data_IF_919320836826
#
_entry.id   IF_919320836826
#
_cell.length_a   1.000
_cell.length_b   1.000
_cell.length_c   1.000
_cell.angle_alpha   90.00
_cell.angle_beta   90.00
_cell.angle_gamma   90.00
#
_symmetry.space_group_name_H-M   'P 1'
#
loop_
_entity.id
_entity.type
_entity.pdbx_description
1 polymer ?
#
# COMPACT_ATOMS: atom_id res chain seq x y z
N UNK A 1 -3.52 25.93 -0.64
CA UNK A 1 -3.69 24.37 0.12
C UNK A 1 -4.11 23.44 -0.49
N UNK A 2 -3.84 22.62 -0.92
CA UNK A 2 -4.33 21.16 -1.17
C UNK A 2 -3.45 20.30 -0.87
N UNK A 3 -3.68 19.59 0.48
CA UNK A 3 -2.47 18.42 0.72
C UNK A 3 -3.27 16.90 0.13
N UNK A 4 -2.80 16.67 -0.80
CA UNK A 4 -3.04 15.53 -1.70
C UNK A 4 -2.45 14.14 -1.66
N UNK A 5 -2.82 14.01 0.09
CA UNK A 5 -2.52 12.91 0.15
C UNK A 5 -3.65 12.23 -0.29
N UNK A 6 -3.35 10.50 -0.39
CA UNK A 6 -4.48 10.09 -1.17
C UNK A 6 -5.34 9.51 0.11
N UNK A 7 -6.69 10.33 0.44
CA UNK A 7 -7.65 9.97 0.81
C UNK A 7 -8.77 9.44 0.94
N UNK A 8 -8.86 7.90 1.15
CA UNK A 8 -9.35 7.07 0.52
C UNK A 8 -10.59 6.90 1.87
N UNK A 9 -10.52 8.31 2.87
CA UNK A 9 -11.88 8.08 3.44
C UNK A 9 -13.26 8.27 3.16
N UNK A 10 -13.38 8.94 2.13
CA UNK A 10 -14.67 8.43 1.32
C UNK A 10 -15.19 7.08 0.96
N UNK A 11 -14.38 6.06 0.72
CA UNK A 11 -14.81 4.42 0.74
C UNK A 11 -15.40 4.23 1.70
N UNK A 12 -15.23 4.70 3.54
CA UNK A 12 -15.76 4.37 4.40
C UNK A 12 -17.46 5.02 4.37
N UNK A 13 -17.21 6.10 4.18
CA UNK A 13 -18.81 6.68 3.88
C UNK A 13 -19.57 6.14 3.17
N UNK A 14 -19.24 6.05 1.78
CA UNK A 14 -19.81 5.36 0.45
C UNK A 14 -19.79 3.76 0.99
N UNK A 15 -19.61 3.21 1.30
CA UNK A 15 -19.96 1.97 1.51
C UNK A 15 -21.00 1.27 2.72
N UNK A 16 -20.76 2.52 3.77
CA UNK A 16 -21.89 2.53 4.62
C UNK A 16 -23.60 3.55 4.35
N UNK A 17 -23.10 4.02 3.49
CA UNK A 17 -24.28 5.00 2.87
C UNK A 17 -25.29 4.00 1.74
N UNK A 18 -24.48 2.55 1.36
CA UNK A 18 -24.46 1.98 0.30
C UNK A 18 -24.72 2.83 -1.16
N UNK A 19 -23.92 3.80 -1.69
CA UNK A 19 -23.34 4.24 -2.45
C UNK A 19 -22.61 3.78 -3.45
N UNK A 20 -23.14 2.26 -4.14
CA UNK A 20 -22.11 1.74 -4.62
C UNK A 20 -21.25 1.77 -5.60
N UNK A 21 -21.96 2.89 -6.86
CA UNK A 21 -21.03 3.19 -7.71
C UNK A 21 -19.98 3.94 -7.15
N UNK A 22 -20.14 4.74 -5.93
CA UNK A 22 -19.08 5.91 -5.63
C UNK A 22 -17.55 4.45 -4.98
N UNK A 23 -18.53 3.72 -4.46
CA UNK A 23 -17.42 2.74 -3.61
C UNK A 23 -16.90 1.86 -4.50
N UNK A 24 -17.45 1.52 -5.63
CA UNK A 24 -16.60 0.87 -7.06
C UNK A 24 -15.18 1.75 -7.47
N UNK A 25 -15.64 2.59 -7.42
CA UNK A 25 -15.11 3.97 -8.21
C UNK A 25 -13.34 3.70 -7.49
N UNK A 26 -13.70 4.03 -6.54
CA UNK A 26 -12.87 3.93 -5.24
C UNK A 26 -12.07 2.59 -5.38
N UNK A 27 -12.87 1.31 -5.22
CA UNK A 27 -12.13 0.14 -5.42
C UNK A 27 -11.26 -0.43 -6.17
N UNK A 28 -11.80 0.17 -7.60
CA UNK A 28 -10.71 0.11 -8.70
C UNK A 28 -9.57 0.38 -8.50
N UNK A 29 -9.09 1.64 -8.12
CA UNK A 29 -8.21 2.10 -7.54
C UNK A 29 -7.17 1.77 -6.74
N UNK A 30 -8.11 1.32 -5.49
CA UNK A 30 -7.45 0.53 -4.40
C UNK A 30 -6.97 -1.14 -4.48
N UNK A 31 -7.96 -1.64 -5.11
CA UNK A 31 -7.49 -3.11 -5.15
C UNK A 31 -6.02 -3.33 -6.10
N UNK A 32 -5.89 -3.30 -6.80
CA UNK A 32 -5.10 -3.45 -8.01
C UNK A 32 -3.71 -2.76 -7.04
N UNK A 33 -3.94 -1.57 -6.13
CA UNK A 33 -2.39 -1.24 -5.43
C UNK A 33 -2.22 -2.24 -4.49
N UNK A 34 -2.92 -2.82 -3.26
CA UNK A 34 -3.27 -3.91 -2.52
C UNK A 34 -2.25 -5.07 -3.27
N UNK A 35 -2.76 -5.32 -4.11
CA UNK A 35 -2.15 -6.66 -4.74
C UNK A 35 -0.88 -6.38 -5.45
N UNK A 36 -0.14 -5.16 -5.47
CA UNK A 36 0.81 -4.93 -6.09
C UNK A 36 1.59 -5.13 -4.87
N UNK A 37 1.08 -4.47 -3.38
CA UNK A 37 2.21 -4.47 -2.27
C UNK A 37 2.26 -5.70 -1.84
N UNK A 38 1.11 -6.88 -2.11
CA UNK A 38 1.61 -8.27 -1.95
C UNK A 38 2.71 -8.73 -2.59
N UNK A 39 2.51 -8.61 -4.06
CA UNK A 39 3.31 -8.85 -4.83
C UNK A 39 5.06 -8.54 -4.83
N UNK A 40 5.28 -7.29 -4.29
CA UNK A 40 6.63 -6.64 -4.52
C UNK A 40 6.93 -6.73 -2.84
N UNK A 41 6.47 -6.54 -1.89
CA UNK A 41 6.68 -6.75 -0.23
C UNK A 41 6.95 -8.48 0.21
N UNK A 42 5.77 -9.46 -0.32
CA UNK A 42 5.78 -10.41 0.12
C UNK A 42 5.95 -11.73 -1.06
N UNK A 43 6.41 -11.22 -2.33
CA UNK A 43 6.37 -11.84 -3.30
C UNK A 43 5.60 -13.27 -3.49
N UNK A 44 4.13 -12.64 -3.25
CA UNK A 44 3.03 -13.40 -3.68
C UNK A 44 2.67 -13.76 -5.31
N UNK A 45 2.26 -14.47 -5.56
CA UNK A 45 1.86 -14.88 -7.29
C UNK A 45 0.40 -13.99 -7.21
N UNK A 46 0.46 -13.69 -8.43
CA UNK A 46 -1.00 -13.07 -8.84
C UNK A 46 -2.26 -13.43 -8.36
N UNK A 47 -2.71 -14.91 -8.43
CA UNK A 47 -3.72 -15.37 -7.53
C UNK A 47 -3.60 -15.30 -6.41
N UNK A 48 -2.24 -15.41 -5.66
CA UNK A 48 -1.70 -15.34 -3.77
C UNK A 48 -2.68 -13.88 -3.57
N UNK A 49 -2.30 -13.36 -4.11
CA UNK A 49 -2.58 -11.75 -3.97
C UNK A 49 -3.83 -11.26 -4.18
N UNK A 50 -4.51 -11.63 -5.36
CA UNK A 50 -6.28 -11.32 -5.49
C UNK A 50 -6.82 -11.95 -4.50
N UNK A 51 -6.52 -13.60 -3.90
CA UNK A 51 -7.28 -14.03 -3.19
C UNK A 51 -7.34 -13.19 -1.59
N UNK A 52 -5.75 -13.01 -1.08
CA UNK A 52 -5.50 -12.49 0.13
C UNK A 52 -6.33 -10.98 0.18
N UNK A 53 -5.94 -10.09 -0.71
CA UNK A 53 -6.83 -9.23 -1.20
C UNK A 53 -8.69 -9.08 -1.19
N UNK A 54 -8.95 -9.77 -1.63
CA UNK A 54 -10.41 -10.04 -1.09
C UNK A 54 -11.30 -10.39 -0.50
N UNK A 55 -10.15 -11.48 0.56
CA UNK A 55 -10.78 -11.28 1.85
C UNK A 55 -10.28 -10.45 2.64
N UNK A 56 -9.11 -9.79 2.76
CA UNK A 56 -8.81 -8.55 2.87
C UNK A 56 -9.64 -7.64 3.41
N UNK A 57 -10.36 -7.06 2.24
CA UNK A 57 -11.49 -6.30 1.59
C UNK A 57 -12.80 -6.90 2.94
N UNK A 58 -13.17 -8.02 2.56
CA UNK A 58 -14.31 -8.42 3.12
C UNK A 58 -14.14 -8.28 4.62
N UNK A 59 -13.18 -8.53 5.02
CA UNK A 59 -13.18 -8.65 6.63
C UNK A 59 -12.76 -6.87 6.94
N UNK A 60 -12.25 -6.28 6.36
CA UNK A 60 -12.67 -4.39 6.71
C UNK A 60 -13.80 -4.37 6.25
N UNK A 61 -14.82 -4.73 5.41
CA UNK A 61 -15.51 -4.13 4.84
C UNK A 61 -16.91 -4.59 6.19
N UNK A 62 -16.66 -5.53 6.45
CA UNK A 62 -17.50 -5.83 8.09
C UNK A 62 -17.35 -4.82 9.26
N UNK A 63 -16.04 -4.29 9.30
CA UNK A 63 -15.61 -3.70 10.12
C UNK A 63 -15.95 -2.34 10.07
N UNK A 64 -16.09 -1.88 8.85
CA UNK A 64 -16.93 -0.69 8.16
C UNK A 64 -18.45 -0.72 8.29
N UNK A 65 -19.62 -1.59 8.20
CA UNK A 65 -20.25 -1.93 8.56
C UNK A 65 -20.56 -1.74 9.99
N UNK A 66 -19.81 -2.22 10.88
CA UNK A 66 -19.83 -2.35 12.27
C UNK A 66 -19.46 -1.33 12.92
N UNK A 67 -19.39 -0.07 12.59
CA UNK A 67 -18.73 1.45 13.24
C UNK A 67 -16.91 0.92 13.56
N UNK A 68 -16.87 0.35 13.59
CA UNK A 68 -15.71 0.36 14.45
C UNK A 68 -14.19 0.47 13.74
N UNK A 69 -14.41 1.40 12.68
CA UNK A 69 -13.19 2.02 11.96
C UNK A 69 -12.54 3.16 13.01
N UNK A 70 -12.07 3.44 13.64
CA UNK A 70 -11.67 4.95 14.24
C UNK A 70 -11.17 5.94 14.08
N UNK A 71 -10.72 5.94 12.75
CA UNK A 71 -10.56 6.96 11.85
C UNK A 71 -10.29 6.34 10.52
N UNK A 72 -11.05 7.07 9.71
CA UNK A 72 -11.70 6.80 8.29
C UNK A 72 -10.66 6.93 7.16
N UNK A 73 -9.46 8.25 7.71
CA UNK A 73 -8.18 8.75 6.72
C UNK A 73 -7.65 7.60 6.64
N UNK A 74 -7.35 6.33 7.54
CA UNK A 74 -6.46 5.47 7.64
C UNK A 74 -6.96 3.98 7.10
N UNK A 75 -8.06 4.28 6.61
CA UNK A 75 -8.56 3.01 5.68
C UNK A 75 -7.88 2.00 5.00
N UNK A 76 -7.06 3.01 4.16
CA UNK A 76 -5.82 2.28 3.63
C UNK A 76 -5.17 1.75 4.31
N UNK A 77 -4.53 2.06 5.12
CA UNK A 77 -3.81 1.40 6.43
C UNK A 77 -4.59 0.34 7.18
N UNK A 78 -5.81 0.39 7.51
CA UNK A 78 -6.23 -0.79 7.80
C UNK A 78 -5.91 -2.62 6.62
N UNK A 79 -6.49 -1.85 5.46
CA UNK A 79 -6.20 -2.61 4.18
C UNK A 79 -5.32 -2.97 4.35
N UNK A 80 -4.28 -2.14 4.35
CA UNK A 80 -2.78 -2.79 3.75
C UNK A 80 -2.34 -3.98 5.03
N UNK A 81 -2.93 -3.56 6.27
CA UNK A 81 -2.33 -4.45 7.61
C UNK A 81 -3.13 -6.16 7.16
N UNK A 82 -4.60 -5.78 6.65
CA UNK A 82 -5.40 -7.26 6.56
C UNK A 82 -4.67 -7.98 5.80
N UNK A 83 -4.16 -7.08 4.11
CA UNK A 83 -3.74 -7.80 3.23
C UNK A 83 -2.67 -8.56 3.91
N UNK A 84 -2.01 -8.15 4.18
CA UNK A 84 -0.17 -8.66 5.02
C UNK A 84 -1.06 -10.05 5.73
N UNK A 85 -2.17 -9.93 6.60
CA UNK A 85 -2.10 -10.76 7.73
C UNK A 85 -2.99 -12.00 7.32
N UNK A 86 -3.45 -11.47 6.34
CA UNK A 86 -4.46 -12.69 5.44
C UNK A 86 -3.06 -13.44 4.50
N UNK A 87 -2.41 -12.96 3.82
CA UNK A 87 -1.37 -13.65 3.47
C UNK A 87 -0.27 -14.52 4.58
N UNK A 88 -0.15 -13.65 5.41
CA UNK A 88 0.59 -14.43 6.15
C UNK A 88 -0.01 -16.03 6.55
N UNK A 89 -1.37 -15.58 7.02
CA UNK A 89 -1.98 -16.50 7.40
C UNK A 89 -1.92 -18.03 6.22
N UNK A 90 -2.33 -17.43 4.79
CA UNK A 90 -2.43 -18.48 4.16
C UNK A 90 -1.21 -19.47 3.59
N UNK A 91 0.28 -18.40 3.73
CA UNK A 91 1.24 -18.99 3.51
C UNK A 91 1.46 -20.08 4.85
N UNK A 92 1.39 -19.44 6.07
CA UNK A 92 1.18 -20.41 7.03
C UNK A 92 -0.23 -21.98 6.77
N UNK A 93 -0.48 -21.79 6.25
CA UNK A 93 -1.66 -22.64 5.93
C UNK A 93 -1.00 -23.69 4.92
N UNK A 94 -0.63 -22.96 3.56
CA UNK A 94 -0.04 -23.50 2.51
C UNK A 94 1.02 -24.51 3.28
N UNK A 95 1.96 -23.71 3.97
CA UNK A 95 2.89 -24.89 4.26
C UNK A 95 3.01 -25.84 5.37
N UNK A 96 1.38 -26.00 6.03
CA UNK A 96 0.87 -27.16 6.06
C UNK A 96 0.53 -28.42 5.33
N UNK A 97 0.09 -27.91 4.38
CA UNK A 97 -0.31 -28.72 2.87
C UNK A 97 0.54 -29.02 1.88
N UNK A 98 1.66 -28.37 1.51
CA UNK A 98 3.02 -28.79 1.07
C UNK A 98 2.48 -28.79 -0.64
N UNK A 99 3.69 -27.81 -1.43
CA UNK A 99 4.40 -27.98 -2.62
C UNK A 99 3.20 -27.35 -4.13
N UNK A 100 4.24 -26.37 -5.08
CA UNK A 100 3.94 -25.34 -5.59
C UNK A 100 2.96 -25.72 -7.32
N UNK A 101 2.00 -24.54 -7.58
CA UNK A 101 1.90 -24.97 -8.86
C UNK A 101 2.11 -23.45 -9.50
N UNK A 102 2.78 -23.14 -10.39
CA UNK A 102 3.26 -22.31 -11.18
C UNK A 102 2.58 -21.79 -12.21
N UNK A 103 1.87 -20.52 -12.17
CA UNK A 103 1.23 -20.31 -13.65
C UNK A 103 1.31 -19.20 -14.11
N UNK A 104 2.34 -18.64 -14.90
CA UNK A 104 2.62 -17.74 -15.61
C UNK A 104 1.21 -17.01 -16.16
N UNK A 105 0.93 -15.77 -16.34
CA UNK A 105 0.26 -15.28 -17.63
C UNK A 105 0.45 -14.07 -18.03
N UNK A 106 0.32 -14.30 -19.60
CA UNK A 106 0.99 -13.43 -20.27
C UNK A 106 -0.34 -12.28 -20.61
N UNK A 107 -0.36 -10.98 -20.58
CA UNK A 107 -1.62 -10.16 -21.05
C UNK A 107 -0.69 -9.66 -22.20
N UNK A 108 -1.72 -9.56 -23.26
CA UNK A 108 -1.59 -8.61 -24.49
C UNK A 108 -2.63 -6.87 -23.87
N UNK A 109 -1.79 -6.24 -23.93
CA UNK A 109 -2.05 -4.68 -23.59
C UNK A 109 -2.86 -3.75 -24.52
N UNK A 110 -4.15 -3.09 -24.32
CA UNK A 110 -4.89 -2.25 -24.99
C UNK A 110 -4.08 -0.96 -25.34
N UNK A 111 -4.97 0.05 -26.21
CA UNK A 111 -3.48 0.98 -26.42
C UNK A 111 -4.05 1.92 -25.22
N UNK A 112 -5.18 1.70 -24.63
CA UNK A 112 -5.10 2.59 -23.01
C UNK A 112 -4.76 2.24 -22.52
N UNK A 113 -4.32 1.25 -22.12
CA UNK A 113 -3.09 0.63 -20.91
C UNK A 113 -1.85 1.19 -21.62
N UNK A 114 -1.20 1.38 -22.12
CA UNK A 114 -0.32 1.96 -23.09
C UNK A 114 -0.02 3.07 -22.66
N UNK A 115 -0.83 3.92 -22.72
CA UNK A 115 -0.86 5.30 -22.33
C UNK A 115 -0.70 5.31 -20.49
N UNK A 116 -1.39 4.84 -20.23
CA UNK A 116 -1.27 4.63 -18.63
C UNK A 116 0.14 3.56 -17.82
N UNK A 117 0.55 2.52 -18.74
CA UNK A 117 1.74 1.99 -18.70
C UNK A 117 2.76 3.26 -18.81
N UNK A 118 3.25 4.05 -19.72
CA UNK A 118 3.69 5.18 -20.00
C UNK A 118 3.96 6.21 -19.00
N UNK A 119 2.62 6.60 -18.54
CA UNK A 119 2.50 7.50 -17.70
C UNK A 119 3.10 6.98 -16.02
N UNK A 120 3.01 5.41 -15.67
CA UNK A 120 3.64 5.02 -14.96
C UNK A 120 4.88 4.80 -14.86
N UNK A 121 5.54 4.28 -15.49
CA UNK A 121 7.09 4.17 -15.90
C UNK A 121 7.73 5.64 -15.51
N UNK A 122 6.53 6.89 -16.00
CA UNK A 122 7.19 8.12 -15.75
C UNK A 122 7.52 8.47 -14.05
N UNK A 123 6.47 8.12 -13.51
CA UNK A 123 5.75 8.41 -12.01
C UNK A 123 6.74 7.64 -11.60
N UNK A 124 7.07 6.20 -11.59
CA UNK A 124 8.26 4.94 -11.12
C UNK A 124 9.57 5.85 -11.15
N UNK A 125 10.38 6.27 -12.58
CA UNK A 125 11.44 6.76 -12.85
C UNK A 125 11.42 8.32 -11.47
N UNK A 126 10.83 8.94 -11.64
CA UNK A 126 10.49 10.50 -11.05
C UNK A 126 10.78 10.18 -9.60
N UNK A 127 9.74 8.77 -8.82
CA UNK A 127 10.48 8.30 -7.55
C UNK A 127 11.43 7.77 -6.98
N UNK A 128 11.97 6.80 -8.02
CA UNK A 128 13.64 6.73 -8.44
C UNK A 128 14.19 7.32 -7.79
N UNK A 129 14.26 8.61 -8.92
CA UNK A 129 15.28 9.86 -8.86
C UNK A 129 15.33 10.54 -7.44
N UNK A 130 13.78 10.63 -6.84
CA UNK A 130 13.47 11.21 -5.58
C UNK A 130 14.25 10.18 -4.13
N UNK A 131 14.07 9.32 -4.67
CA UNK A 131 14.67 8.08 -3.66
C UNK A 131 15.97 8.53 -3.60
N UNK A 132 16.84 7.94 -4.66
CA UNK A 132 18.56 8.32 -4.85
C UNK A 132 18.63 9.61 -4.41
N UNK A 133 17.84 10.67 -3.77
CA UNK A 133 18.45 11.83 -3.17
C UNK A 133 18.47 11.56 -1.93
N UNK A 134 18.02 10.22 -1.02
CA UNK A 134 17.50 9.82 0.36
C UNK A 134 19.48 9.74 0.69
N UNK A 135 19.80 9.68 2.04
CA UNK A 135 20.66 9.17 2.59
C UNK A 135 20.53 7.97 2.83
N UNK A 136 21.46 7.01 2.82
CA UNK A 136 20.96 5.92 3.17
C UNK A 136 20.55 5.30 4.43
N UNK A 137 20.65 6.11 5.70
CA UNK A 137 19.97 5.94 7.25
C UNK A 137 18.84 6.38 6.52
N UNK A 138 18.17 7.10 6.50
CA UNK A 138 16.92 7.87 5.75
C UNK A 138 16.05 6.62 4.88
N UNK A 139 16.89 6.23 3.68
CA UNK A 139 16.27 4.92 3.20
C UNK A 139 15.90 3.55 3.54
N UNK A 140 17.08 3.56 4.35
CA UNK A 140 16.60 2.32 4.85
C UNK A 140 15.32 2.18 6.22
N UNK A 141 15.29 3.38 6.57
CA UNK A 141 14.54 3.83 7.18
C UNK A 141 13.02 3.71 6.83
N UNK A 142 12.69 4.54 5.83
CA UNK A 142 11.36 4.07 5.04
C UNK A 142 11.18 2.54 4.11
N UNK A 143 11.85 2.28 4.20
CA UNK A 143 12.15 0.50 3.58
C UNK A 143 11.33 -0.08 4.79
N UNK A 144 11.97 0.11 5.96
CA UNK A 144 11.29 -1.02 6.96
C UNK A 144 9.99 -0.62 7.51
N UNK A 145 9.47 0.54 6.79
CA UNK A 145 8.00 1.47 7.06
C UNK A 145 7.45 0.75 6.49
N UNK A 146 7.72 0.18 4.28
CA UNK A 146 6.94 -0.65 3.84
C UNK A 146 6.67 -2.01 4.31
N UNK A 147 7.92 -2.19 4.09
CA UNK A 147 7.98 -4.04 4.75
C UNK A 147 7.41 -4.18 5.96
N UNK A 148 6.84 -3.48 7.23
CA UNK A 148 6.45 -3.62 8.28
C UNK A 148 5.57 -2.28 9.00
N UNK A 149 4.14 -2.79 8.13
CA UNK A 149 3.55 -1.29 8.07
C UNK A 149 2.69 -1.58 9.23
N UNK A 150 2.69 -2.68 10.42
CA UNK A 150 2.01 -2.70 11.51
C UNK A 150 3.44 -2.20 12.51
N UNK A 151 4.66 -2.10 12.67
CA UNK A 151 5.28 -1.54 13.41
C UNK A 151 4.91 0.00 13.46
N UNK A 152 5.61 -0.48 14.85
CA UNK A 152 4.99 0.66 15.95
C UNK A 152 6.13 1.49 16.47
N UNK A 153 6.16 2.57 16.53
CA UNK A 153 6.95 3.37 16.79
C UNK A 153 8.28 3.11 17.93
N UNK A 154 7.43 2.25 18.52
CA UNK A 154 7.99 1.61 19.81
C UNK A 154 9.26 0.41 19.10
N UNK A 155 8.87 -0.36 18.20
CA UNK A 155 9.19 -1.15 17.53
C UNK A 155 10.71 -0.33 16.97
N UNK A 156 10.16 0.06 16.19
CA UNK A 156 11.14 1.28 15.19
C UNK A 156 12.29 1.76 15.81
N UNK A 157 12.14 2.34 16.97
CA UNK A 157 12.93 2.76 18.46
C UNK A 157 13.84 2.16 18.07
N UNK A 158 13.44 0.69 18.44
CA UNK A 158 14.79 -0.07 19.09
C UNK A 158 15.37 -0.36 18.08
N UNK A 159 15.09 -0.89 16.87
CA UNK A 159 15.75 -1.48 15.39
C UNK A 159 16.62 -0.24 15.57
N UNK A 160 16.88 1.07 14.57
CA UNK A 160 17.14 2.21 14.31
C UNK A 160 17.75 2.85 16.06
N UNK A 161 17.84 2.45 16.83
CA UNK A 161 18.41 3.00 17.90
C UNK A 161 18.24 4.51 17.94
N UNK A 162 17.00 4.77 17.71
CA UNK A 162 16.87 6.21 17.97
C UNK A 162 15.31 6.56 18.71
N UNK A 163 14.98 7.54 19.20
CA UNK A 163 13.93 7.85 20.21
C UNK A 163 12.80 7.91 19.38
N UNK A 164 11.56 7.72 19.66
CA UNK A 164 9.98 7.44 19.12
C UNK A 164 9.81 9.18 18.56
N UNK A 165 10.10 10.20 19.28
CA UNK A 165 10.11 11.37 19.10
C UNK A 165 10.92 11.47 17.69
N UNK A 166 12.34 10.99 17.16
CA UNK A 166 13.01 10.90 16.36
C UNK A 166 12.46 9.97 15.59
N UNK A 167 12.16 9.24 15.37
CA UNK A 167 11.20 7.91 14.81
C UNK A 167 10.10 8.97 13.64
N UNK A 168 9.33 9.29 14.58
CA UNK A 168 7.80 10.43 13.93
C UNK A 168 8.69 12.04 13.07
N UNK A 169 9.26 12.10 13.37
CA UNK A 169 10.12 13.45 12.93
C UNK A 169 10.62 13.01 11.81
N UNK A 170 11.32 12.05 11.49
CA UNK A 170 12.32 11.53 11.07
C UNK A 170 11.56 10.91 9.63
N UNK A 171 10.62 10.25 9.69
CA UNK A 171 9.38 9.57 9.02
C UNK A 171 8.76 10.63 8.45
N UNK A 172 7.95 11.97 8.95
CA UNK A 172 7.33 13.21 8.46
C UNK A 172 8.43 13.74 7.68
N UNK A 173 9.64 13.97 7.32
CA UNK A 173 10.35 15.01 7.16
C UNK A 173 11.07 14.08 5.66
N UNK A 174 11.21 12.62 5.83
CA UNK A 174 11.58 11.75 4.53
C UNK A 174 10.70 12.18 3.83
N UNK A 175 9.12 11.56 4.42
CA UNK A 175 8.31 11.53 3.37
C UNK A 175 7.37 13.20 2.41
N UNK A 176 7.74 14.48 3.37
CA UNK A 176 7.45 15.45 2.92
C UNK A 176 8.76 15.97 1.90
N UNK A 177 10.08 15.63 2.24
CA UNK A 177 11.20 15.67 0.89
C UNK A 177 10.32 14.85 -0.07
N UNK A 178 10.10 13.64 -0.10
CA UNK A 178 9.84 12.85 -1.28
C UNK A 178 8.58 13.54 -2.08
N UNK A 179 7.54 13.86 -1.39
CA UNK A 179 6.65 14.52 -1.39
C UNK A 179 6.84 15.98 -3.05
N UNK A 180 7.61 16.56 -2.39
CA UNK A 180 8.39 17.75 -2.88
C UNK A 180 9.29 17.39 -4.01
N UNK A 181 9.93 16.46 -3.79
CA UNK A 181 10.61 16.37 -4.72
C UNK A 181 10.15 15.72 -6.38
N UNK A 182 9.19 14.68 -5.84
CA UNK A 182 8.46 14.18 -6.98
C UNK A 182 7.15 15.32 -7.78
N UNK A 183 6.59 16.22 -6.83
CA UNK A 183 5.90 17.13 -7.13
C UNK A 183 6.70 18.26 -8.42
N UNK A 184 7.70 18.49 -7.99
CA UNK A 184 9.00 19.47 -8.35
C UNK A 184 8.96 18.76 -9.91
N UNK A 185 9.31 17.72 -9.77
CA UNK A 185 10.30 16.93 -11.43
C UNK A 185 9.02 16.66 -12.39
N UNK A 186 7.40 16.42 -11.46
CA UNK A 186 6.29 15.78 -12.36
C UNK A 186 5.82 17.19 -12.85
N UNK A 187 5.92 18.40 -12.63
CA UNK A 187 5.80 19.95 -13.55
C UNK A 187 6.57 20.31 -14.05
N UNK A 188 8.11 19.42 -14.52
CA UNK A 188 8.87 19.85 -15.45
C UNK A 188 8.45 18.87 -16.52
#
# INVERSE_FOLDING_TARGET
MNTDRLDYSELVFALQENRDGKANEILEEVLPRLKDYLKVTMNATEQEAEECTQQAFINVYEQILKDNIRKEKYIFSYLIRACRNEYLSYAKNQHRFNSPIDENLHHFVEPAEQITNLLDEDKQRILEECLDMLQDDERELIEYFIDNPDATTKEVSKVFNISGANVRTRKSRITSRLHHCFKRKWKE
#
